data_IF_868033879798
#
_entry.id   IF_868033879798
#
_cell.length_a   1.000
_cell.length_b   1.000
_cell.length_c   1.000
_cell.angle_alpha   90.00
_cell.angle_beta   90.00
_cell.angle_gamma   90.00
#
_symmetry.space_group_name_H-M   'P 1'
#
loop_
_entity.id
_entity.type
_entity.pdbx_description
1 polymer ?
#
# COMPACT_ATOMS: atom_id res chain seq x y z
N UNK A 1 4.71 10.48 -12.40
CA UNK A 1 4.48 9.15 -12.69
C UNK A 1 5.20 8.29 -13.91
N UNK A 2 5.71 8.63 -14.85
CA UNK A 2 6.61 8.12 -15.63
C UNK A 2 7.43 7.83 -15.00
N UNK A 3 8.69 9.53 -14.85
CA UNK A 3 9.94 9.34 -14.44
C UNK A 3 10.31 8.61 -13.48
N UNK A 4 8.81 8.08 -12.39
CA UNK A 4 9.04 7.52 -11.65
C UNK A 4 9.16 5.87 -12.06
N UNK A 5 7.93 5.67 -12.80
CA UNK A 5 8.14 4.07 -13.58
C UNK A 5 9.83 3.84 -14.08
N UNK A 6 10.49 5.24 -14.93
CA UNK A 6 11.90 4.68 -15.10
C UNK A 6 12.73 4.66 -14.14
N UNK A 7 12.68 5.17 -13.38
CA UNK A 7 13.99 5.00 -12.56
C UNK A 7 13.41 3.73 -11.67
N UNK A 8 12.47 3.31 -11.27
CA UNK A 8 12.15 1.84 -10.80
C UNK A 8 12.16 0.74 -11.53
N UNK A 9 12.23 0.78 -12.99
CA UNK A 9 12.38 -0.55 -14.09
C UNK A 9 14.39 -0.65 -14.10
N UNK A 10 13.99 -2.23 -14.19
CA UNK A 10 15.10 -2.90 -14.39
C UNK A 10 16.03 -1.94 -15.65
N UNK A 11 17.45 -1.30 -15.61
CA UNK A 11 18.26 -0.90 -16.98
C UNK A 11 18.03 -2.00 -17.62
N UNK A 12 17.90 -1.53 -18.93
CA UNK A 12 17.47 -1.93 -20.30
C UNK A 12 18.96 -3.06 -20.61
N UNK A 13 20.02 -2.99 -20.16
CA UNK A 13 21.05 -3.24 -20.43
C UNK A 13 22.02 -4.69 -20.12
N UNK A 14 20.81 -5.56 -19.71
CA UNK A 14 21.20 -7.23 -19.38
C UNK A 14 20.51 -7.62 -20.56
N UNK A 15 21.06 -8.19 -21.54
CA UNK A 15 20.82 -9.41 -22.63
C UNK A 15 20.22 -10.39 -22.29
N UNK A 16 20.21 -10.84 -21.00
CA UNK A 16 20.12 -12.22 -20.64
C UNK A 16 18.71 -12.63 -20.23
N UNK A 17 17.62 -11.82 -20.03
CA UNK A 17 16.50 -11.67 -19.23
C UNK A 17 15.05 -11.15 -20.15
N UNK A 18 15.05 -12.15 -21.09
CA UNK A 18 13.56 -12.00 -21.32
C UNK A 18 12.56 -12.42 -20.89
N UNK A 19 12.35 -11.69 -19.74
CA UNK A 19 10.38 -11.83 -18.94
C UNK A 19 10.07 -10.00 -18.82
N UNK A 20 8.76 -9.96 -19.12
CA UNK A 20 8.07 -8.87 -19.01
C UNK A 20 7.80 -8.22 -17.75
N UNK A 21 8.78 -7.93 -17.13
CA UNK A 21 8.90 -7.78 -16.04
C UNK A 21 8.24 -6.33 -15.91
N UNK A 22 7.25 -5.73 -16.23
CA UNK A 22 6.56 -4.37 -16.37
C UNK A 22 6.27 -4.25 -14.51
N UNK A 23 6.95 -3.01 -13.94
CA UNK A 23 6.16 -2.59 -12.53
C UNK A 23 4.95 -1.45 -13.33
N UNK A 24 3.71 -1.58 -11.82
CA UNK A 24 2.96 -0.66 -12.49
C UNK A 24 3.61 0.63 -11.29
N UNK A 25 2.56 2.11 -11.86
CA UNK A 25 2.37 2.97 -11.15
C UNK A 25 2.73 3.09 -9.87
N UNK A 26 1.45 1.62 -9.57
CA UNK A 26 1.55 1.97 -8.37
C UNK A 26 2.38 1.06 -6.88
N UNK A 27 3.02 -0.13 -8.13
CA UNK A 27 4.20 -0.48 -7.59
C UNK A 27 5.35 0.01 -7.54
N UNK A 28 5.88 1.16 -8.05
CA UNK A 28 6.60 1.93 -8.44
C UNK A 28 6.80 3.01 -7.16
N UNK A 29 5.23 3.49 -6.96
CA UNK A 29 4.69 4.41 -5.37
C UNK A 29 4.92 3.82 -4.36
N UNK A 30 4.67 2.79 -4.47
CA UNK A 30 4.43 1.80 -3.08
C UNK A 30 6.20 1.30 -2.61
N UNK A 31 6.82 1.57 -3.51
CA UNK A 31 8.57 0.96 -3.63
C UNK A 31 9.01 2.52 -2.80
N UNK A 32 8.28 3.41 -3.39
CA UNK A 32 9.19 4.84 -3.35
C UNK A 32 8.89 5.20 -1.42
N UNK A 33 7.57 5.00 -1.19
CA UNK A 33 7.12 4.95 -0.12
C UNK A 33 7.91 4.18 1.23
N UNK A 34 7.61 2.68 0.91
CA UNK A 34 8.73 2.00 1.79
C UNK A 34 9.81 2.73 2.29
N UNK A 35 10.72 2.81 0.78
CA UNK A 35 11.64 3.35 0.95
C UNK A 35 12.02 4.37 1.86
N UNK A 36 11.45 5.46 1.61
CA UNK A 36 11.33 6.64 2.32
C UNK A 36 11.36 6.31 4.02
N UNK A 37 9.63 5.69 3.96
CA UNK A 37 9.85 4.84 5.50
C UNK A 37 11.06 4.69 6.56
N UNK A 38 11.56 3.43 5.81
CA UNK A 38 12.54 2.42 6.23
C UNK A 38 14.20 3.67 6.23
N UNK A 39 14.05 4.26 5.53
CA UNK A 39 15.27 5.56 5.53
C UNK A 39 15.12 6.93 6.78
N UNK A 40 14.00 6.83 6.75
CA UNK A 40 13.74 7.84 7.77
C UNK A 40 13.68 7.36 9.09
N UNK A 41 12.96 5.55 9.46
CA UNK A 41 13.50 5.19 10.79
C UNK A 41 14.83 5.32 11.03
N UNK A 42 15.44 4.70 10.01
CA UNK A 42 17.27 4.14 10.32
C UNK A 42 17.91 5.68 10.56
N UNK A 43 17.44 6.56 9.71
CA UNK A 43 17.96 7.75 10.24
C UNK A 43 17.41 8.48 11.29
N UNK A 44 16.33 8.54 11.94
CA UNK A 44 15.86 8.88 13.24
C UNK A 44 16.38 7.68 14.58
N UNK A 45 16.89 6.35 14.35
CA UNK A 45 17.17 5.38 14.82
C UNK A 45 16.17 4.95 15.67
N UNK A 46 14.79 4.89 15.05
CA UNK A 46 13.51 4.25 15.75
C UNK A 46 13.07 3.19 15.64
N UNK A 47 12.60 2.77 16.84
CA UNK A 47 12.30 1.95 17.59
C UNK A 47 10.84 1.48 16.64
N UNK A 48 11.06 0.12 15.99
CA UNK A 48 9.52 0.19 15.49
C UNK A 48 8.50 -0.60 16.56
N UNK A 49 7.39 0.29 16.29
CA UNK A 49 6.63 -0.05 17.40
C UNK A 49 5.79 -1.28 17.25
N UNK A 50 4.96 -1.83 18.20
CA UNK A 50 3.63 -2.54 17.88
C UNK A 50 4.06 -3.85 17.77
N UNK A 51 5.29 -4.67 18.46
CA UNK A 51 5.74 -6.19 18.24
C UNK A 51 6.08 -6.39 16.52
N UNK A 52 6.34 -5.49 16.44
CA UNK A 52 7.01 -5.38 14.69
C UNK A 52 8.34 -5.53 14.78
N UNK A 53 9.17 -5.63 13.93
CA UNK A 53 10.94 -5.60 13.99
C UNK A 53 11.19 -4.81 14.51
N UNK A 54 12.26 -5.74 15.47
CA UNK A 54 13.18 -5.16 16.05
C UNK A 54 14.10 -3.99 15.66
N UNK A 55 14.54 -2.68 16.37
CA UNK A 55 15.62 -1.65 15.58
C UNK A 55 17.19 -2.70 15.12
N UNK A 56 17.29 -3.69 15.43
CA UNK A 56 18.57 -4.29 15.30
C UNK A 56 18.15 -5.56 14.05
N UNK A 57 16.75 -5.37 13.12
CA UNK A 57 16.22 -6.36 12.09
C UNK A 57 16.72 -5.68 11.00
N UNK A 58 17.40 -6.57 10.10
CA UNK A 58 17.68 -6.51 8.63
C UNK A 58 16.97 -5.97 7.12
N UNK A 59 15.74 -6.82 8.44
CA UNK A 59 14.32 -7.19 7.37
C UNK A 59 13.26 -6.17 7.74
N UNK A 60 12.65 -5.63 6.42
CA UNK A 60 11.28 -4.62 6.93
C UNK A 60 10.37 -5.79 6.53
N UNK A 61 8.81 -6.13 6.76
CA UNK A 61 7.73 -6.44 6.47
C UNK A 61 7.35 -5.94 6.06
N UNK A 62 6.17 -5.94 4.54
CA UNK A 62 5.78 -4.81 4.30
C UNK A 62 4.52 -5.78 3.38
N UNK A 63 3.40 -5.25 4.24
CA UNK A 63 1.59 -5.84 3.58
C UNK A 63 1.36 -4.84 3.05
N UNK A 64 0.37 -5.40 1.63
CA UNK A 64 -0.47 -4.26 1.17
C UNK A 64 -1.79 -5.04 0.30
N UNK A 65 -2.26 -4.37 0.76
CA UNK A 65 -3.99 -4.91 0.27
C UNK A 65 -4.37 -4.17 -0.83
N UNK A 66 -4.97 -6.02 -1.78
CA UNK A 66 -4.97 -5.85 -2.70
C UNK A 66 -6.82 -6.11 -2.96
N UNK A 67 -7.34 -5.65 -4.15
CA UNK A 67 -8.59 -6.52 -4.67
C UNK A 67 -8.63 -7.74 -5.14
N UNK A 68 -9.32 -8.98 -4.23
CA UNK A 68 -9.27 -9.83 -4.67
C UNK A 68 -10.02 -9.75 -5.65
N UNK A 69 -11.30 -9.31 -5.75
CA UNK A 69 -12.85 -9.16 -6.54
C UNK A 69 -12.56 -9.43 -7.91
N UNK A 70 -11.78 -9.40 -8.82
CA UNK A 70 -11.50 -9.68 -9.98
C UNK A 70 -10.78 -11.23 -10.39
N UNK A 71 -10.27 -11.66 -8.79
CA UNK A 71 -9.52 -12.78 -9.03
C UNK A 71 -10.58 -14.42 -8.61
N UNK A 72 -11.80 -13.66 -8.40
CA UNK A 72 -12.62 -14.73 -8.11
C UNK A 72 -12.95 -15.77 -9.22
N UNK A 73 -12.87 -17.13 -9.04
CA UNK A 73 -12.95 -17.71 -10.09
C UNK A 73 -14.30 -18.00 -11.09
N UNK A 74 -15.20 -17.37 -10.20
CA UNK A 74 -16.61 -17.04 -11.76
C UNK A 74 -16.74 -15.55 -12.20
N UNK A 75 -15.84 -15.05 -11.90
CA UNK A 75 -15.80 -13.04 -11.49
C UNK A 75 -17.34 -13.24 -10.92
N UNK A 76 -18.13 -13.89 -10.29
CA UNK A 76 -18.97 -13.37 -9.72
C UNK A 76 -19.24 -12.27 -8.76
N UNK A 77 -17.80 -11.83 -8.07
CA UNK A 77 -17.65 -10.66 -7.76
C UNK A 77 -17.29 -9.43 -8.26
N UNK A 78 -16.93 -9.16 -9.56
CA UNK A 78 -16.09 -8.19 -10.21
C UNK A 78 -17.41 -7.40 -10.12
N UNK A 79 -16.94 -6.31 -10.79
CA UNK A 79 -18.05 -5.00 -11.43
C UNK A 79 -18.57 -3.99 -10.28
N UNK A 80 -18.25 -4.52 -9.18
CA UNK A 80 -18.73 -3.67 -7.79
C UNK A 80 -20.11 -4.19 -7.54
N UNK A 81 -20.38 -5.49 -7.56
CA UNK A 81 -21.34 -6.22 -7.47
C UNK A 81 -21.43 -6.74 -5.62
N UNK A 82 -20.50 -7.10 -5.26
CA UNK A 82 -19.74 -7.52 -3.92
C UNK A 82 -19.01 -6.61 -3.25
N UNK A 83 -20.19 -6.09 -1.90
CA UNK A 83 -20.12 -5.31 -1.00
C UNK A 83 -18.62 -5.85 0.53
N UNK A 84 -19.23 -7.07 0.25
CA UNK A 84 -18.45 -7.31 1.42
C UNK A 84 -16.85 -7.35 1.29
N UNK A 85 -16.42 -7.41 2.97
CA UNK A 85 -14.60 -7.16 2.34
C UNK A 85 -14.49 -8.33 1.72
N UNK A 86 -13.11 -7.95 0.59
CA UNK A 86 -12.61 -9.45 0.06
C UNK A 86 -11.21 -8.75 -0.89
N UNK A 87 -10.52 -8.33 0.66
CA UNK A 87 -9.06 -7.75 0.23
C UNK A 87 -8.13 -8.61 1.22
N UNK A 88 -7.39 -9.64 -0.18
CA UNK A 88 -6.29 -10.43 -0.01
C UNK A 88 -4.96 -9.84 0.47
N UNK A 89 -4.45 -9.67 1.52
CA UNK A 89 -3.27 -9.66 2.08
C UNK A 89 -2.37 -10.08 1.36
N UNK A 90 -1.07 -9.59 1.03
CA UNK A 90 -0.24 -10.41 0.19
C UNK A 90 1.27 -9.51 1.06
N UNK A 91 2.27 -10.26 1.18
CA UNK A 91 3.69 -9.52 1.75
C UNK A 91 4.81 -9.50 0.73
N UNK A 92 5.56 -8.77 1.20
CA UNK A 92 6.97 -8.81 0.20
C UNK A 92 7.94 -8.02 0.78
N UNK A 93 8.93 -8.72 0.66
CA UNK A 93 10.70 -7.97 0.86
C UNK A 93 11.08 -7.00 -0.10
N UNK A 94 10.80 -7.11 -0.99
CA UNK A 94 11.46 -5.50 -1.68
C UNK A 94 10.45 -5.40 -2.86
N UNK A 95 10.67 -3.74 -3.56
CA UNK A 95 9.81 -3.52 -4.79
C UNK A 95 9.79 -4.56 -6.11
N UNK A 96 10.47 -5.59 -6.55
CA UNK A 96 10.61 -6.60 -7.83
C UNK A 96 9.67 -7.59 -6.97
N UNK A 97 9.91 -8.09 -5.70
CA UNK A 97 9.06 -8.98 -5.21
C UNK A 97 7.56 -8.13 -4.60
N UNK A 98 7.37 -7.13 -5.40
CA UNK A 98 5.61 -6.91 -5.06
C UNK A 98 5.12 -7.59 -6.02
N UNK A 99 5.46 -7.52 -7.70
CA UNK A 99 5.04 -7.83 -9.01
C UNK A 99 4.59 -9.38 -8.53
N UNK A 100 6.08 -9.82 -8.01
CA UNK A 100 6.13 -11.42 -7.58
C UNK A 100 4.77 -11.86 -6.93
N UNK A 101 5.23 -11.35 -5.82
CA UNK A 101 4.23 -11.48 -4.64
C UNK A 101 2.60 -11.50 -4.90
N UNK A 102 2.37 -10.44 -5.76
CA UNK A 102 1.32 -10.21 -6.15
C UNK A 102 0.76 -10.68 -7.82
N UNK A 103 1.75 -11.72 -8.27
CA UNK A 103 1.13 -12.61 -8.84
C UNK A 103 0.64 -14.21 -8.51
N UNK A 104 1.99 -14.38 -7.51
CA UNK A 104 1.63 -15.82 -6.71
C UNK A 104 1.19 -15.64 -5.24
N UNK A 105 0.90 -14.76 -4.22
CA UNK A 105 0.27 -14.64 -3.16
C UNK A 105 -1.74 -14.39 -3.51
N UNK A 106 -1.73 -13.79 -4.55
CA UNK A 106 -3.31 -14.16 -4.93
C UNK A 106 -3.92 -14.51 -6.41
N UNK A 107 -3.20 -15.73 -6.51
CA UNK A 107 -3.85 -16.66 -7.25
C UNK A 107 -5.15 -17.61 -6.64
N UNK A 108 -5.77 -17.71 -7.40
CA UNK A 108 -7.45 -18.41 -6.68
C UNK A 108 -6.99 -19.35 -5.75
N UNK A 109 -6.30 -20.22 -6.56
CA UNK A 109 -5.89 -21.25 -5.01
C UNK A 109 -4.96 -20.50 -3.73
N UNK A 110 -3.98 -20.22 -3.87
CA UNK A 110 -3.52 -19.35 -2.82
C UNK A 110 -4.91 -18.46 -1.34
N UNK A 111 -5.69 -17.93 -2.38
CA UNK A 111 -6.71 -17.30 -1.85
C UNK A 111 -7.30 -18.30 -0.73
N UNK A 112 -7.86 -18.85 -1.93
CA UNK A 112 -9.24 -20.52 -1.46
C UNK A 112 -7.81 -21.12 -0.29
N UNK A 113 -6.33 -21.11 0.00
CA UNK A 113 -6.09 -22.05 0.93
C UNK A 113 -5.98 -21.15 2.10
N UNK A 114 -6.11 -20.03 2.40
CA UNK A 114 -5.92 -18.33 2.90
C UNK A 114 -7.09 -18.69 3.59
N UNK A 115 -8.23 -18.66 2.97
CA UNK A 115 -9.76 -19.19 3.65
C UNK A 115 -9.81 -20.49 3.93
N UNK A 116 -9.80 -21.31 3.51
CA UNK A 116 -9.28 -22.67 4.55
C UNK A 116 -8.89 -22.89 5.89
N UNK A 117 -7.55 -22.21 5.77
CA UNK A 117 -6.35 -21.97 6.69
C UNK A 117 -7.62 -20.83 7.83
N UNK A 118 -7.78 -20.37 7.37
CA UNK A 118 -8.56 -19.28 8.56
C UNK A 118 -9.48 -19.73 8.80
N UNK A 119 -10.66 -20.35 8.17
CA UNK A 119 -12.39 -21.39 8.59
C UNK A 119 -11.66 -22.46 9.14
N UNK A 120 -10.64 -23.25 9.30
CA UNK A 120 -10.76 -24.53 9.93
C UNK A 120 -10.36 -24.38 11.34
N UNK A 121 -11.68 -25.02 11.96
CA UNK A 121 -11.86 -25.07 13.41
C UNK A 121 -10.30 -25.04 14.41
N UNK A 122 -9.52 -25.73 14.04
CA UNK A 122 -8.20 -25.86 14.81
C UNK A 122 -7.35 -24.25 15.09
N UNK A 123 -7.71 -23.56 14.00
CA UNK A 123 -7.23 -21.92 14.16
C UNK A 123 -8.26 -21.10 14.48
N UNK A 124 -9.39 -21.33 14.84
CA UNK A 124 -10.30 -20.95 15.26
C UNK A 124 -10.12 -20.43 16.63
N UNK A 125 -9.16 -21.33 17.73
CA UNK A 125 -9.38 -21.44 19.32
C UNK A 125 -7.77 -21.61 19.65
N UNK A 126 -7.13 -20.73 20.05
CA UNK A 126 -7.60 -20.01 21.79
C UNK A 126 -7.75 -18.57 20.90
N UNK A 127 -8.25 -17.65 21.72
CA UNK A 127 -8.64 -16.18 21.54
C UNK A 127 -6.46 -15.41 20.71
N UNK A 128 -7.28 -15.05 19.55
CA UNK A 128 -5.89 -14.42 18.76
C UNK A 128 -6.56 -14.26 17.74
N UNK A 129 -6.99 -13.89 17.18
CA UNK A 129 -7.06 -13.53 15.35
C UNK A 129 -5.43 -13.35 14.72
N UNK A 130 -4.88 -14.40 13.92
CA UNK A 130 -3.67 -14.10 13.54
C UNK A 130 -3.97 -13.06 12.64
N UNK A 131 -3.01 -11.95 13.49
CA UNK A 131 -2.86 -10.78 13.49
C UNK A 131 -1.47 -10.52 12.31
N UNK A 132 -1.50 -10.18 11.07
CA UNK A 132 -0.73 -10.16 10.72
C UNK A 132 -0.18 -8.43 10.88
N UNK A 133 0.82 -8.93 11.41
CA UNK A 133 1.49 -7.34 11.69
C UNK A 133 2.56 -7.47 10.73
N UNK A 134 3.05 -5.94 10.30
CA UNK A 134 3.73 -5.27 8.98
C UNK A 134 4.18 -4.10 9.41
N UNK A 135 5.81 -4.26 9.27
CA UNK A 135 6.57 -2.80 9.56
C UNK A 135 5.84 -1.76 9.12
N UNK A 136 5.53 -1.58 7.70
CA UNK A 136 4.94 -1.13 6.38
C UNK A 136 3.48 -1.62 6.10
N UNK A 137 2.69 -1.10 6.42
CA UNK A 137 1.65 -1.49 5.65
C UNK A 137 0.74 -0.19 4.50
N UNK A 138 0.50 -0.48 3.37
CA UNK A 138 -0.04 0.06 2.26
C UNK A 138 -0.92 -0.18 1.72
N UNK A 139 -1.90 0.83 1.52
CA UNK A 139 -3.52 0.43 1.24
C UNK A 139 -3.33 1.56 -0.18
N UNK A 140 -4.09 1.24 -1.55
CA UNK A 140 -4.15 1.83 -2.90
C UNK A 140 -5.36 2.04 -2.66
N UNK A 141 -5.95 2.91 -2.72
CA UNK A 141 -7.50 3.33 -3.19
C UNK A 141 -7.40 4.02 -4.51
N UNK A 142 -6.58 3.54 -5.02
CA UNK A 142 -6.42 5.00 -6.30
C UNK A 142 -7.40 4.94 -7.82
N UNK A 143 -7.76 3.03 -7.44
CA UNK A 143 -8.78 2.64 -7.96
C UNK A 143 -10.07 3.42 -8.39
N UNK A 144 -10.46 3.50 -6.91
CA UNK A 144 -11.88 4.12 -6.44
C UNK A 144 -12.20 5.73 -6.66
N UNK A 145 -12.89 6.05 -7.83
CA UNK A 145 -13.23 7.34 -7.92
C UNK A 145 -14.43 7.86 -7.15
N UNK A 146 -13.77 8.48 -5.91
CA UNK A 146 -13.88 9.17 -4.49
C UNK A 146 -14.26 10.34 -4.85
N UNK A 147 -14.07 11.37 -6.08
CA UNK A 147 -14.43 12.11 -6.09
C UNK A 147 -15.19 12.68 -7.63
N UNK A 148 -15.20 11.48 -7.93
CA UNK A 148 -15.99 11.66 -9.77
C UNK A 148 -17.69 12.12 -9.29
N UNK A 149 -17.89 12.15 -10.74
CA UNK A 149 -19.26 12.49 -10.92
C UNK A 149 -20.36 11.84 -10.78
N UNK A 150 -20.06 10.86 -10.18
CA UNK A 150 -21.33 9.64 -9.49
C UNK A 150 -21.81 10.08 -7.99
N UNK A 151 -20.28 10.80 -7.19
CA UNK A 151 -20.56 11.10 -6.08
C UNK A 151 -21.37 12.62 -6.22
N UNK A 152 -21.65 13.53 -7.08
CA UNK A 152 -21.35 14.93 -6.97
C UNK A 152 -22.96 14.78 -6.02
N UNK A 153 -23.82 14.23 -6.34
CA UNK A 153 -25.23 14.15 -5.63
C UNK A 153 -26.17 15.47 -5.65
N UNK A 154 -25.59 16.10 -6.45
CA UNK A 154 -26.20 17.57 -6.39
C UNK A 154 -25.69 18.42 -5.90
N UNK A 155 -25.00 18.23 -4.80
CA UNK A 155 -23.99 19.53 -4.53
C UNK A 155 -22.76 20.17 -4.86
N UNK A 156 -22.63 19.38 -6.03
CA UNK A 156 -21.29 19.12 -6.91
C UNK A 156 -19.92 18.75 -6.66
N UNK A 157 -18.49 18.35 -7.50
CA UNK A 157 -17.75 16.84 -7.40
C UNK A 157 -17.37 17.57 -5.76
N UNK A 158 -16.89 16.44 -4.36
CA UNK A 158 -16.28 15.95 -3.48
C UNK A 158 -14.88 17.24 -3.41
N UNK A 159 -14.65 17.96 -2.62
CA UNK A 159 -13.73 18.32 -2.63
C UNK A 159 -12.55 18.17 -2.48
N UNK A 160 -12.21 16.52 -1.42
CA UNK A 160 -11.46 15.93 -0.86
C UNK A 160 -12.40 14.71 -0.85
N UNK A 161 -11.72 13.56 -1.00
CA UNK A 161 -11.95 12.26 0.25
C UNK A 161 -10.94 11.67 1.27
N UNK A 162 -11.55 12.00 2.34
CA UNK A 162 -10.75 11.40 3.66
C UNK A 162 -11.36 10.10 3.73
N UNK A 163 -10.55 9.24 4.52
CA UNK A 163 -10.84 8.09 4.57
C UNK A 163 -11.98 7.52 6.04
N UNK A 164 -12.15 8.78 6.14
CA UNK A 164 -13.58 8.67 7.65
C UNK A 164 -12.89 7.95 9.20
N UNK A 165 -11.53 7.72 9.32
CA UNK A 165 -10.85 7.19 10.37
C UNK A 165 -10.56 8.09 11.08
N UNK A 166 -11.41 8.77 12.13
CA UNK A 166 -11.23 9.38 13.56
C UNK A 166 -10.26 8.83 14.03
N UNK A 167 -9.47 8.52 14.03
CA UNK A 167 -8.18 6.64 14.25
C UNK A 167 -6.73 7.33 13.74
N UNK A 168 -5.95 7.27 14.80
CA UNK A 168 -4.77 7.85 14.66
C UNK A 168 -3.87 6.55 14.04
N UNK A 169 -3.68 6.83 12.41
CA UNK A 169 -3.27 5.92 11.64
C UNK A 169 -2.01 5.34 12.61
N UNK A 170 -1.53 3.35 12.78
CA UNK A 170 -0.11 3.46 13.35
C UNK A 170 1.16 3.57 12.45
N UNK A 171 2.24 4.20 13.41
CA UNK A 171 3.42 4.43 12.25
C UNK A 171 3.54 2.76 11.64
N UNK A 172 4.29 3.75 9.96
CA UNK A 172 4.40 3.21 9.12
C UNK A 172 3.39 2.66 8.00
N UNK A 173 2.47 3.21 8.25
CA UNK A 173 0.98 3.04 7.44
C UNK A 173 1.09 4.34 6.48
N UNK A 174 0.42 3.97 5.24
CA UNK A 174 0.24 4.88 4.02
C UNK A 174 -1.15 4.58 3.29
N UNK A 175 -1.77 5.43 2.88
CA UNK A 175 -2.92 5.26 1.88
C UNK A 175 -2.49 6.14 0.65
N UNK A 176 -2.89 5.64 -0.18
CA UNK A 176 -2.90 6.43 -1.89
C UNK A 176 -4.26 6.69 -2.11
N UNK A 177 -4.59 7.93 -2.47
CA UNK A 177 -5.83 8.33 -3.26
C UNK A 177 -5.63 8.68 -4.50
N UNK A 178 -6.08 9.14 -5.55
CA UNK A 178 -6.37 9.89 -6.61
C UNK A 178 -7.05 10.41 -7.30
N UNK A 179 -6.70 11.96 -7.74
CA UNK A 179 -8.03 12.72 -8.34
C UNK A 179 -7.73 12.27 -9.75
N UNK A 180 -9.12 11.55 -10.32
CA UNK A 180 -9.22 11.45 -11.68
C UNK A 180 -9.15 12.46 -12.62
N UNK A 181 -9.47 13.67 -12.42
CA UNK A 181 -9.51 14.31 -13.22
C UNK A 181 -7.81 15.09 -13.85
N UNK A 182 -7.49 15.56 -12.39
CA UNK A 182 -5.70 15.97 -12.71
C UNK A 182 -4.86 14.57 -12.84
N UNK A 183 -5.26 13.33 -12.32
CA UNK A 183 -4.90 12.34 -12.38
C UNK A 183 -3.33 12.58 -10.90
N UNK A 184 -3.35 13.71 -10.44
CA UNK A 184 -2.76 13.41 -9.22
C UNK A 184 -3.01 12.44 -8.12
N UNK A 185 -2.33 12.13 -7.41
CA UNK A 185 -1.96 11.29 -6.44
C UNK A 185 -1.63 11.32 -5.44
N UNK A 186 -2.24 11.50 -3.78
CA UNK A 186 -2.07 12.24 -2.54
C UNK A 186 -1.76 10.77 -1.50
N UNK A 187 -0.61 10.59 -1.26
CA UNK A 187 -0.44 9.97 -0.20
C UNK A 187 -0.03 10.60 1.15
N UNK A 188 -0.63 9.67 2.06
CA UNK A 188 -0.73 9.55 3.42
C UNK A 188 0.31 9.04 4.09
N UNK A 189 1.56 9.48 4.80
CA UNK A 189 2.23 8.69 4.91
C UNK A 189 2.35 8.37 6.52
N UNK A 190 2.54 7.52 7.90
CA UNK A 190 2.75 7.94 8.85
C UNK A 190 4.39 7.10 9.40
N UNK A 191 4.61 7.86 10.01
CA UNK A 191 6.20 7.23 10.77
C UNK A 191 6.03 7.69 12.17
N UNK A 192 6.95 6.32 12.89
CA UNK A 192 7.18 7.23 14.51
C UNK A 192 7.97 8.65 14.95
N UNK A 193 7.86 9.10 15.59
CA UNK A 193 7.76 10.90 16.07
C UNK A 193 9.13 11.25 15.84
N UNK A 194 9.98 10.00 16.74
CA UNK A 194 11.62 10.48 15.75
C UNK A 194 12.10 10.25 14.41
N UNK A 195 10.85 9.94 13.70
CA UNK A 195 11.27 9.34 12.25
C UNK A 195 10.61 10.73 11.36
N UNK A 196 10.17 11.39 12.06
CA UNK A 196 9.33 12.57 11.20
C UNK A 196 10.26 13.51 10.39
N UNK A 197 11.17 14.25 11.30
CA UNK A 197 11.76 15.16 10.63
C UNK A 197 12.86 14.20 9.56
N UNK A 198 13.23 12.97 9.65
CA UNK A 198 13.80 12.81 8.54
C UNK A 198 13.07 12.34 7.39
N UNK A 199 11.86 11.65 7.34
CA UNK A 199 10.55 11.52 6.47
C UNK A 199 10.46 13.02 5.78
N UNK A 200 10.01 13.66 6.35
CA UNK A 200 10.31 15.40 5.62
C UNK A 200 11.19 15.59 4.94
N UNK A 201 12.61 15.62 5.23
CA UNK A 201 13.99 15.76 4.92
C UNK A 201 14.50 14.65 3.37
N UNK A 202 13.41 13.77 3.56
CA UNK A 202 14.22 12.20 2.41
C UNK A 202 14.16 12.79 1.18
N UNK A 203 15.74 13.24 0.79
CA UNK A 203 15.74 14.02 -0.47
C UNK A 203 15.27 13.24 -2.03
N UNK A 204 14.74 11.66 -1.79
CA UNK A 204 14.36 11.16 -2.89
C UNK A 204 13.15 11.04 -3.21
N UNK A 205 12.62 11.27 -1.76
CA UNK A 205 10.80 11.35 -1.87
C UNK A 205 10.76 12.90 -2.39
N UNK A 206 11.43 13.80 -2.35
CA UNK A 206 11.25 14.54 -2.44
C UNK A 206 11.17 15.25 -4.22
N UNK A 207 12.09 14.27 -4.33
CA UNK A 207 12.21 14.48 -6.14
C UNK A 207 11.06 14.04 -6.72
N UNK A 208 9.58 13.74 -6.22
CA UNK A 208 8.84 12.78 -6.51
C UNK A 208 6.94 12.97 -5.79
N UNK A 209 7.88 13.66 -4.75
CA UNK A 209 6.69 14.41 -4.30
C UNK A 209 6.67 15.72 -3.26
N UNK A 210 5.80 16.56 -3.39
CA UNK A 210 5.32 17.71 -2.37
C UNK A 210 5.24 17.68 -1.18
N UNK A 211 5.44 18.14 -0.29
CA UNK A 211 4.64 17.74 1.64
C UNK A 211 3.27 18.85 0.95
N UNK A 212 2.53 18.49 1.27
CA UNK A 212 1.11 19.29 1.50
C UNK A 212 0.48 19.70 2.94
N UNK A 213 0.92 20.51 3.55
CA UNK A 213 0.85 21.36 4.64
C UNK A 213 -0.80 21.43 5.04
N UNK A 214 -1.50 20.75 5.24
CA UNK A 214 -2.67 21.30 5.81
C UNK A 214 -2.90 22.59 6.67
N UNK A 215 -2.91 23.81 6.06
CA UNK A 215 -3.11 25.14 6.61
C UNK A 215 -4.08 24.75 7.87
N UNK A 216 -4.46 24.94 8.66
CA UNK A 216 -5.57 25.08 9.90
C UNK A 216 -6.24 25.97 9.37
N UNK A 217 -7.52 25.41 9.13
CA UNK A 217 -8.61 26.00 8.22
C UNK A 217 -9.21 27.22 9.21
N UNK A 218 -8.64 28.53 8.77
CA UNK A 218 -9.03 29.68 9.61
C UNK A 218 -10.45 30.09 9.48
#
# INVERSE_FOLDING_TARGET
MERLKSDFSPSASSNEYKSDLWISSGDALATLICGAITRARESGNVARLEGRSSVESQTEYIMMAADGRDRAPQGNMSNGQYFGNFNPLWTSRIALAFRKALSLDLTPQVIADKISFLEDPRNTKPHGRIGFSADIILTNWCRFDLQGPKLDFGWGKPFRSTDGGGSIFPPGYSIMTQEKDSGDVFVMMTVELGGAEALQADLLLNNYATLVLDSPAS
#
